data_IF_498454686791
#
_entry.id   IF_498454686791
#
_cell.length_a   1.000
_cell.length_b   1.000
_cell.length_c   1.000
_cell.angle_alpha   90.00
_cell.angle_beta   90.00
_cell.angle_gamma   90.00
#
_symmetry.space_group_name_H-M   'P 1'
#
loop_
_entity.id
_entity.type
_entity.pdbx_description
1 polymer ?
#
# COMPACT_ATOMS: atom_id res chain seq x y z
N UNK A 1 5.84 -3.48 59.55
CA UNK A 1 6.84 -4.14 58.58
C UNK A 1 5.98 -4.42 57.60
N UNK A 2 5.47 -3.83 56.68
CA UNK A 2 4.21 -4.45 55.91
C UNK A 2 5.25 -4.45 53.85
N UNK A 3 5.41 -5.22 53.67
CA UNK A 3 6.09 -4.79 52.19
C UNK A 3 5.01 -4.90 50.97
N UNK A 4 4.98 -3.49 50.43
CA UNK A 4 4.13 -3.31 48.94
C UNK A 4 5.19 -4.28 47.94
N UNK A 5 4.97 -4.88 47.51
CA UNK A 5 5.12 -5.42 46.30
C UNK A 5 4.55 -4.70 45.37
N UNK A 6 4.97 -3.92 44.71
CA UNK A 6 4.16 -3.40 43.64
C UNK A 6 4.83 -3.55 42.25
N UNK A 7 3.73 -5.28 41.59
CA UNK A 7 3.76 -5.67 40.30
C UNK A 7 3.19 -4.67 39.59
N UNK A 8 4.46 -3.76 38.77
CA UNK A 8 3.85 -2.64 37.54
C UNK A 8 4.37 -3.91 36.88
N UNK A 9 3.11 -4.79 36.75
CA UNK A 9 3.00 -5.52 35.11
C UNK A 9 2.96 -4.38 34.05
N UNK A 10 3.63 -3.85 33.49
CA UNK A 10 3.99 -3.37 31.75
C UNK A 10 3.41 -4.49 31.20
N UNK A 11 2.00 -4.55 31.18
CA UNK A 11 1.99 -4.36 29.35
C UNK A 11 2.53 -4.27 28.91
N UNK A 12 3.26 -4.62 27.80
CA UNK A 12 3.47 -4.26 26.69
C UNK A 12 2.38 -4.68 26.14
N UNK A 13 1.43 -3.94 25.72
CA UNK A 13 0.23 -3.91 24.73
C UNK A 13 1.21 -4.08 23.51
N UNK A 14 1.75 -4.88 22.64
CA UNK A 14 1.93 -5.14 21.55
C UNK A 14 1.15 -3.65 20.63
N UNK A 15 2.28 -2.82 20.60
CA UNK A 15 1.91 -1.69 19.67
C UNK A 15 1.20 -2.59 18.81
N UNK A 16 -0.08 -2.24 18.07
CA UNK A 16 -0.76 -2.53 16.69
C UNK A 16 0.27 -2.70 15.47
N UNK A 17 0.91 -3.43 15.62
CA UNK A 17 1.80 -3.49 14.28
C UNK A 17 0.34 -4.58 13.50
N UNK A 18 -0.58 -3.76 12.51
CA UNK A 18 -0.62 -5.17 11.04
C UNK A 18 -1.52 -6.33 11.33
N UNK A 19 -1.85 -6.78 12.65
CA UNK A 19 -2.00 -7.85 12.91
C UNK A 19 -3.49 -7.69 13.47
N UNK A 20 -4.35 -6.64 13.08
CA UNK A 20 -5.76 -6.44 13.66
C UNK A 20 -6.63 -6.87 12.30
N UNK A 21 -6.40 -8.00 12.99
CA UNK A 21 -7.75 -9.54 12.05
C UNK A 21 -8.46 -8.52 10.93
N UNK A 22 -9.21 -7.97 11.40
CA UNK A 22 -10.07 -6.80 10.67
C UNK A 22 -9.37 -6.12 9.63
N UNK A 23 -8.16 -5.41 9.58
CA UNK A 23 -7.75 -5.00 8.49
C UNK A 23 -6.94 -6.12 7.21
N UNK A 24 -6.77 -7.38 7.92
CA UNK A 24 -5.71 -7.93 7.29
C UNK A 24 -7.41 -8.84 6.56
N UNK A 25 -8.52 -9.04 6.76
CA UNK A 25 -9.73 -9.85 6.39
C UNK A 25 -10.88 -8.51 5.11
N UNK A 26 -10.15 -7.46 5.35
CA UNK A 26 -10.84 -6.49 4.63
C UNK A 26 -9.41 -6.32 3.32
N UNK A 27 -8.83 -6.33 3.62
CA UNK A 27 -7.72 -6.66 2.11
C UNK A 27 -7.57 -7.91 1.25
N UNK A 28 -8.12 -8.85 2.48
CA UNK A 28 -8.11 -10.47 1.52
C UNK A 28 -9.56 -10.03 0.93
N UNK A 29 -10.90 -9.36 1.45
CA UNK A 29 -11.77 -9.29 0.88
C UNK A 29 -11.60 -8.67 -0.52
N UNK A 30 -11.37 -7.21 -0.61
CA UNK A 30 -10.85 -6.56 -1.33
C UNK A 30 -10.37 -6.86 -2.58
N UNK A 31 -8.85 -7.40 -2.53
CA UNK A 31 -8.50 -7.98 -3.62
C UNK A 31 -9.15 -9.74 -4.09
N UNK A 32 -9.82 -10.20 -3.59
CA UNK A 32 -10.64 -11.31 -3.31
C UNK A 32 -12.14 -11.08 -4.90
N UNK A 33 -12.57 -9.49 -5.09
CA UNK A 33 -13.71 -9.34 -5.47
C UNK A 33 -15.07 -9.49 -4.83
N UNK A 34 -15.12 -9.55 -3.94
CA UNK A 34 -16.03 -8.99 -3.25
C UNK A 34 -15.63 -8.46 -1.74
N UNK A 35 -16.29 -7.27 -1.27
CA UNK A 35 -16.00 -6.75 -0.04
C UNK A 35 -17.11 -5.78 0.28
N UNK A 36 -17.57 -6.16 1.79
CA UNK A 36 -18.49 -5.32 2.47
C UNK A 36 -18.06 -4.15 3.10
N UNK A 37 -18.21 -2.48 2.58
CA UNK A 37 -17.46 -1.37 3.30
C UNK A 37 -18.01 -1.30 4.40
N UNK A 38 -19.17 -1.63 4.59
CA UNK A 38 -20.03 -1.29 5.75
C UNK A 38 -19.16 -1.65 7.56
N UNK A 39 -18.18 -2.51 7.54
CA UNK A 39 -17.16 -2.57 8.39
C UNK A 39 -16.47 -1.58 8.96
N UNK A 40 -15.95 -0.97 7.56
CA UNK A 40 -15.02 0.26 7.78
C UNK A 40 -15.29 1.28 8.04
N UNK A 41 -16.74 1.87 6.98
CA UNK A 41 -17.83 2.67 7.63
C UNK A 41 -18.04 2.88 8.80
N UNK A 42 -18.42 2.00 9.68
CA UNK A 42 -18.99 1.86 11.20
C UNK A 42 -17.78 2.31 11.91
N UNK A 43 -16.54 2.52 11.41
CA UNK A 43 -15.45 2.63 12.64
C UNK A 43 -14.32 4.09 11.90
N UNK A 44 -14.51 4.67 12.75
CA UNK A 44 -14.04 6.48 13.63
C UNK A 44 -12.96 6.45 13.78
N UNK A 45 -12.13 5.42 13.26
CA UNK A 45 -10.46 5.56 13.25
C UNK A 45 -9.83 6.40 11.91
N UNK A 46 -8.72 6.83 12.18
CA UNK A 46 -8.44 7.91 10.95
C UNK A 46 -8.27 6.43 9.73
N UNK A 47 -7.16 5.85 10.01
CA UNK A 47 -7.18 4.76 9.26
C UNK A 47 -8.07 3.91 8.63
N UNK A 48 -9.25 3.28 9.09
CA UNK A 48 -10.06 2.88 8.24
C UNK A 48 -11.24 4.07 7.60
N UNK A 49 -11.30 5.63 8.11
CA UNK A 49 -11.47 6.36 7.11
C UNK A 49 -10.88 6.83 5.90
N UNK A 50 -9.50 6.45 6.14
CA UNK A 50 -8.90 6.61 4.77
C UNK A 50 -8.86 5.50 4.07
N UNK A 51 -9.07 4.58 4.23
CA UNK A 51 -9.67 3.34 3.49
C UNK A 51 -10.93 3.07 2.67
N UNK A 52 -11.67 3.97 3.51
CA UNK A 52 -12.83 4.31 3.26
C UNK A 52 -12.96 5.37 1.86
N UNK A 53 -12.43 6.24 2.49
CA UNK A 53 -11.80 7.20 0.91
C UNK A 53 -11.28 6.56 -0.43
N UNK A 54 -10.66 5.63 -0.04
CA UNK A 54 -9.60 5.18 -0.95
C UNK A 54 -10.61 4.84 -1.72
N UNK A 55 -11.41 3.59 -1.09
CA UNK A 55 -12.86 2.90 -1.99
C UNK A 55 -13.35 3.75 -2.54
N UNK A 56 -14.03 4.83 -1.87
CA UNK A 56 -15.32 5.10 -2.64
C UNK A 56 -14.79 6.34 -3.69
N UNK A 57 -13.83 6.47 -3.74
CA UNK A 57 -12.72 7.08 -4.88
C UNK A 57 -12.70 6.40 -6.30
N UNK A 58 -12.51 4.94 -6.23
CA UNK A 58 -13.08 4.17 -7.29
C UNK A 58 -14.65 4.22 -8.27
N UNK A 59 -15.23 4.77 -6.87
CA UNK A 59 -16.84 4.78 -7.68
C UNK A 59 -16.69 6.27 -8.37
N UNK A 60 -16.69 7.26 -8.03
CA UNK A 60 -16.50 8.64 -9.01
C UNK A 60 -15.65 8.27 -10.41
N UNK A 61 -16.44 8.96 -11.14
CA UNK A 61 -15.82 8.57 -12.77
C UNK A 61 -15.43 10.02 -13.12
N UNK A 62 -15.75 10.80 -12.96
CA UNK A 62 -15.01 12.38 -13.10
C UNK A 62 -13.54 12.38 -12.55
N UNK A 63 -13.09 12.50 -13.18
CA UNK A 63 -11.21 13.00 -12.89
C UNK A 63 -10.84 13.71 -11.86
N UNK A 64 -11.59 15.09 -12.08
CA UNK A 64 -11.31 16.48 -11.23
C UNK A 64 -12.02 16.12 -9.89
N UNK A 65 -13.42 15.59 -10.00
CA UNK A 65 -14.03 15.30 -8.86
C UNK A 65 -13.39 13.99 -7.75
N UNK A 66 -12.69 12.97 -8.93
CA UNK A 66 -11.96 12.24 -7.61
C UNK A 66 -10.60 12.77 -7.21
N UNK A 67 -10.03 13.62 -7.79
CA UNK A 67 -8.92 14.18 -7.46
C UNK A 67 -9.45 15.25 -6.09
N UNK A 68 -10.07 15.74 -6.29
CA UNK A 68 -10.92 17.01 -5.20
C UNK A 68 -11.18 16.26 -4.09
N UNK A 69 -11.96 15.08 -4.01
CA UNK A 69 -12.42 13.61 -3.22
C UNK A 69 -11.47 13.50 -2.75
N UNK A 70 -10.01 12.56 -3.15
CA UNK A 70 -8.83 12.49 -2.76
C UNK A 70 -7.79 13.14 -2.05
N UNK A 71 -7.95 14.65 -2.55
CA UNK A 71 -7.24 15.94 -1.92
C UNK A 71 -7.95 16.49 -0.74
N UNK A 72 -9.38 16.27 -0.41
CA UNK A 72 -9.56 16.51 0.87
C UNK A 72 -9.70 15.24 1.68
N UNK A 73 -9.79 14.18 1.77
CA UNK A 73 -8.97 13.15 2.27
C UNK A 73 -7.54 12.91 2.55
N UNK A 74 -7.27 13.56 2.23
CA UNK A 74 -5.48 13.53 2.28
C UNK A 74 -5.45 15.12 3.61
N UNK A 75 -6.22 15.83 2.93
CA UNK A 75 -5.93 17.11 3.85
C UNK A 75 -6.57 17.18 5.63
N UNK A 76 -7.24 16.26 5.30
CA UNK A 76 -8.14 15.47 7.07
C UNK A 76 -7.03 14.89 7.79
N UNK A 77 -5.37 14.32 7.07
CA UNK A 77 -4.68 13.48 7.94
C UNK A 77 -3.40 14.51 7.95
N UNK A 78 -3.60 15.49 9.07
CA UNK A 78 -2.63 16.67 9.59
C UNK A 78 -1.93 16.09 10.47
N UNK A 79 -1.87 15.27 11.16
CA UNK A 79 -1.14 14.81 12.75
C UNK A 79 -0.31 13.65 12.29
N UNK A 80 -0.25 12.95 10.88
CA UNK A 80 0.20 11.72 10.46
C UNK A 80 2.04 11.98 10.43
N UNK A 81 2.54 13.27 10.56
CA UNK A 81 3.95 13.28 10.81
C UNK A 81 4.44 12.86 12.08
N UNK A 82 3.70 13.28 13.29
CA UNK A 82 3.67 13.02 14.51
C UNK A 82 3.52 11.75 14.84
N UNK A 83 2.57 10.90 13.94
CA UNK A 83 1.78 9.88 14.60
C UNK A 83 3.29 8.67 14.58
N UNK A 84 2.84 7.82 15.27
CA UNK A 84 3.75 6.52 15.56
C UNK A 84 2.78 5.13 15.13
N UNK A 85 1.63 5.30 14.93
CA UNK A 85 0.69 4.35 14.23
C UNK A 85 0.54 4.07 12.76
N UNK A 86 1.42 2.87 12.95
CA UNK A 86 1.74 2.13 11.68
C UNK A 86 1.08 1.83 10.62
N UNK A 87 -0.51 1.67 10.69
CA UNK A 87 -1.40 1.24 10.07
C UNK A 87 -2.24 2.71 9.20
N UNK A 88 -2.21 3.77 10.66
CA UNK A 88 -2.38 5.03 9.72
C UNK A 88 -1.58 5.59 8.95
N UNK A 89 -0.37 5.72 9.03
CA UNK A 89 1.06 5.94 8.25
C UNK A 89 0.56 5.34 6.99
N UNK A 90 0.18 3.81 7.16
CA UNK A 90 0.06 3.38 5.65
C UNK A 90 -1.30 4.02 4.88
N UNK A 91 -2.14 3.71 6.01
CA UNK A 91 -3.15 4.14 4.97
C UNK A 91 -3.34 5.99 4.26
N UNK A 92 -2.63 6.67 4.90
CA UNK A 92 -2.28 8.10 4.13
C UNK A 92 -1.37 7.84 3.48
N UNK A 93 -0.23 7.22 3.30
CA UNK A 93 0.59 6.69 2.25
C UNK A 93 -0.03 6.11 1.01
N UNK A 94 -1.26 5.43 0.77
CA UNK A 94 -1.86 5.13 -0.24
C UNK A 94 -2.81 5.87 -0.44
N UNK A 95 -3.77 6.77 0.23
CA UNK A 95 -3.70 8.00 -0.88
C UNK A 95 -3.37 8.66 -1.49
N UNK A 96 -2.29 9.03 -0.77
CA UNK A 96 -0.91 9.63 -1.25
C UNK A 96 -0.39 9.46 -2.74
N UNK A 97 -0.70 8.10 -2.94
CA UNK A 97 -0.16 6.84 -3.98
C UNK A 97 -0.98 7.17 -4.66
N UNK A 98 -2.03 6.96 -4.42
CA UNK A 98 -3.41 7.06 -5.44
C UNK A 98 -3.95 7.76 -6.04
N UNK A 99 -3.47 9.55 -5.70
CA UNK A 99 -3.97 10.62 -6.21
C UNK A 99 -3.25 10.93 -7.01
N UNK A 100 -1.57 10.38 -6.98
CA UNK A 100 -1.04 10.81 -8.05
C UNK A 100 -1.55 10.29 -9.62
N UNK A 101 -2.24 9.64 -9.83
CA UNK A 101 -2.53 9.23 -11.35
C UNK A 101 -3.74 10.48 -12.00
N UNK A 102 -4.14 11.20 -10.76
CA UNK A 102 -4.84 12.23 -10.93
C UNK A 102 -4.29 13.63 -11.09
N UNK A 103 -3.31 13.92 -10.21
CA UNK A 103 -2.67 15.52 -10.03
C UNK A 103 -2.04 16.24 -11.43
N UNK A 104 -1.14 17.22 -11.04
CA UNK A 104 -0.58 17.68 -12.00
C UNK A 104 1.10 17.33 -11.75
N UNK A 105 2.45 17.62 -12.48
CA UNK A 105 3.77 17.02 -11.93
C UNK A 105 4.28 17.75 -10.56
N UNK A 106 3.64 18.91 -10.35
CA UNK A 106 4.80 19.63 -9.03
C UNK A 106 4.08 18.24 -7.78
N UNK A 107 2.61 18.26 -7.88
CA UNK A 107 1.61 17.61 -6.80
C UNK A 107 1.93 16.17 -7.07
N UNK A 108 2.40 15.22 -7.79
CA UNK A 108 3.04 14.35 -8.24
C UNK A 108 4.28 14.07 -7.58
N UNK A 109 5.24 14.89 -7.27
CA UNK A 109 6.51 14.92 -6.83
C UNK A 109 6.14 15.05 -5.37
N UNK A 110 5.58 16.03 -5.07
CA UNK A 110 5.16 16.21 -3.35
C UNK A 110 4.55 14.96 -2.84
N UNK A 111 3.82 14.26 -3.37
CA UNK A 111 2.57 13.40 -2.48
C UNK A 111 3.49 11.97 -2.62
N UNK A 112 4.35 11.73 -3.80
CA UNK A 112 5.95 10.90 -3.86
C UNK A 112 6.70 11.20 -2.93
N UNK A 113 6.97 12.11 -2.70
CA UNK A 113 8.50 12.42 -1.80
C UNK A 113 7.64 12.10 -0.01
N UNK A 114 6.27 12.97 0.19
CA UNK A 114 6.19 12.28 1.22
C UNK A 114 6.06 10.80 1.61
N UNK A 115 5.05 10.23 0.71
CA UNK A 115 4.91 8.92 0.76
C UNK A 115 6.31 7.86 1.14
N UNK A 116 6.91 8.22 0.36
CA UNK A 116 8.61 7.85 0.80
C UNK A 116 8.69 8.49 2.06
N UNK A 117 9.17 9.34 2.60
CA UNK A 117 9.44 9.76 3.92
C UNK A 117 8.89 8.89 4.72
N UNK A 118 6.98 8.48 4.67
CA UNK A 118 6.44 7.66 5.91
C UNK A 118 6.93 6.01 5.24
N UNK A 119 7.00 5.57 4.18
CA UNK A 119 7.56 4.40 4.13
C UNK A 119 9.37 4.42 4.95
N UNK A 120 10.06 5.16 4.60
CA UNK A 120 11.21 5.19 5.65
C UNK A 120 11.00 5.14 7.08
N UNK A 121 9.82 5.86 7.44
CA UNK A 121 9.62 6.30 9.24
C UNK A 121 9.24 4.79 9.70
N UNK A 122 8.59 4.02 8.85
CA UNK A 122 8.18 2.82 8.98
C UNK A 122 9.05 1.17 8.94
N UNK A 123 10.29 1.82 8.15
CA UNK A 123 10.80 0.74 7.90
C UNK A 123 12.02 0.97 8.83
N UNK A 124 12.35 2.28 9.65
CA UNK A 124 13.45 2.74 10.96
C UNK A 124 12.71 1.78 11.83
N UNK A 125 11.52 1.78 12.13
CA UNK A 125 10.80 0.92 13.14
C UNK A 125 10.59 -0.64 13.04
N UNK A 126 10.15 -1.19 11.96
CA UNK A 126 9.72 -2.41 11.46
C UNK A 126 10.72 -2.63 10.09
N UNK A 127 11.66 -3.06 9.99
CA UNK A 127 12.63 -3.33 8.31
C UNK A 127 12.25 -3.93 7.66
N UNK A 128 10.81 -4.87 8.32
CA UNK A 128 9.96 -6.22 7.66
C UNK A 128 8.45 -5.40 7.15
N UNK A 129 8.27 -4.26 7.13
CA UNK A 129 6.78 -4.09 7.03
C UNK A 129 6.35 -4.24 5.67
N UNK A 130 5.45 -5.19 5.44
CA UNK A 130 5.18 -5.00 4.24
C UNK A 130 4.71 -4.45 3.31
N UNK A 131 3.53 -3.47 3.34
CA UNK A 131 3.69 -2.46 2.59
C UNK A 131 4.52 -1.03 2.59
N UNK A 132 5.49 -1.02 3.58
CA UNK A 132 6.61 0.04 3.85
C UNK A 132 7.46 -0.57 2.30
N UNK A 133 8.12 -2.09 2.64
CA UNK A 133 8.80 -2.82 1.42
C UNK A 133 8.44 -2.65 0.43
N UNK A 134 6.89 -2.57 0.08
CA UNK A 134 5.99 -2.43 -1.31
C UNK A 134 6.14 -1.43 -2.30
N UNK A 135 5.46 -0.27 -1.10
CA UNK A 135 5.78 0.85 -1.36
C UNK A 135 7.02 1.89 -2.07
N UNK A 136 8.33 1.47 -0.88
CA UNK A 136 9.62 1.67 -1.62
C UNK A 136 10.15 1.20 -2.87
N UNK A 137 9.80 -0.24 -2.88
CA UNK A 137 9.67 -0.89 -4.40
C UNK A 137 9.19 -0.49 -5.66
N UNK A 138 7.98 0.14 -5.43
CA UNK A 138 6.85 0.75 -6.30
C UNK A 138 7.72 2.53 -6.79
N UNK A 139 8.15 3.26 -5.66
CA UNK A 139 8.91 4.32 -5.50
C UNK A 139 10.07 4.28 -6.61
N UNK A 140 10.83 3.32 -6.09
CA UNK A 140 12.17 3.07 -6.99
C UNK A 140 12.13 2.57 -8.39
N UNK A 141 10.80 1.83 -8.89
CA UNK A 141 10.43 1.44 -9.91
C UNK A 141 10.27 2.84 -10.94
N UNK A 142 9.34 3.65 -10.43
CA UNK A 142 8.40 4.38 -11.38
C UNK A 142 9.41 5.87 -10.91
N UNK A 143 10.07 5.75 -10.24
CA UNK A 143 10.72 7.64 -9.95
C UNK A 143 11.83 7.48 -11.44
N UNK A 144 12.71 8.78 -11.70
CA UNK A 144 13.07 9.28 -12.95
C UNK A 144 14.74 8.70 -11.89
N UNK A 145 15.53 8.00 -12.61
CA UNK A 145 17.03 8.07 -12.22
C UNK A 145 17.56 9.62 -11.41
N UNK A 146 17.16 10.56 -11.99
CA UNK A 146 17.57 11.88 -11.00
C UNK A 146 17.07 12.16 -9.85
N UNK A 147 15.78 11.51 -10.00
CA UNK A 147 14.92 11.94 -8.47
C UNK A 147 15.07 10.28 -7.50
N UNK A 148 16.21 9.68 -7.90
CA UNK A 148 16.82 8.79 -7.02
C UNK A 148 15.87 7.26 -7.56
N UNK A 149 15.25 7.42 -8.48
CA UNK A 149 14.27 5.70 -9.14
C UNK A 149 15.83 4.68 -9.49
N UNK A 150 15.42 3.90 -9.29
CA UNK A 150 16.60 2.64 -9.55
C UNK A 150 15.88 1.16 -9.56
N UNK A 151 15.79 0.64 -10.35
CA UNK A 151 15.66 -0.37 -11.05
C UNK A 151 16.06 -1.93 -10.09
N UNK A 152 17.72 -1.82 -9.61
CA UNK A 152 17.77 -2.70 -8.74
C UNK A 152 17.39 -2.70 -7.25
N UNK A 153 17.27 -1.48 -6.71
CA UNK A 153 16.88 -1.17 -5.91
C UNK A 153 15.11 -1.88 -5.36
N UNK A 154 14.15 -1.33 -6.74
CA UNK A 154 13.38 -1.82 -6.72
C UNK A 154 12.65 -2.90 -6.89
N UNK A 155 13.94 -4.19 -7.53
CA UNK A 155 14.22 -5.28 -7.76
C UNK A 155 14.18 -5.78 -6.13
N UNK A 156 14.98 -5.79 -5.63
CA UNK A 156 15.69 -5.86 -3.84
C UNK A 156 14.24 -5.32 -3.02
N UNK A 157 13.70 -4.37 -2.93
CA UNK A 157 12.62 -4.31 -2.07
C UNK A 157 11.47 -4.84 -2.37
N UNK A 158 10.91 -5.87 -3.87
CA UNK A 158 10.37 -6.28 -4.10
C UNK A 158 10.30 -7.97 -3.36
N UNK A 159 11.50 -8.36 -4.01
CA UNK A 159 11.76 -9.74 -3.19
C UNK A 159 11.41 -8.93 -1.59
N UNK A 160 12.01 -8.33 -0.75
CA UNK A 160 11.88 -8.15 0.41
C UNK A 160 10.35 -8.37 0.88
N UNK A 161 9.82 -7.92 0.33
CA UNK A 161 8.07 -7.43 0.50
C UNK A 161 7.60 -9.12 0.17
N UNK A 162 7.79 -9.47 -0.76
CA UNK A 162 7.66 -10.94 -1.04
C UNK A 162 8.12 -12.01 0.03
N UNK A 163 9.20 -11.75 0.86
CA UNK A 163 9.89 -12.63 2.01
C UNK A 163 9.14 -12.46 3.21
N UNK A 164 8.42 -11.34 3.32
CA UNK A 164 7.96 -10.97 4.27
C UNK A 164 6.37 -10.79 4.28
N UNK A 165 5.42 -11.46 3.18
CA UNK A 165 4.49 -11.50 2.87
C UNK A 165 4.01 -12.63 3.56
N UNK A 166 2.73 -12.45 4.75
CA UNK A 166 2.72 -13.30 5.64
C UNK A 166 0.85 -13.87 5.41
N UNK A 167 0.16 -12.51 4.62
CA UNK A 167 -0.85 -12.39 4.26
C UNK A 167 -1.35 -13.52 3.01
N UNK A 168 -2.56 -14.00 2.69
CA UNK A 168 -2.70 -14.02 1.38
C UNK A 168 -2.95 -12.67 0.08
N UNK A 169 -3.40 -11.83 0.35
CA UNK A 169 -3.59 -10.35 -0.51
C UNK A 169 -2.26 -10.26 -0.66
N UNK A 170 -1.15 -10.12 0.77
CA UNK A 170 0.02 -9.33 0.51
C UNK A 170 1.24 -10.38 -0.93
N UNK A 171 1.05 -11.81 -0.51
CA UNK A 171 1.54 -12.58 -1.87
C UNK A 171 0.90 -12.12 -2.85
N UNK A 172 -0.48 -11.87 -3.11
CA UNK A 172 -0.93 -11.54 -4.06
C UNK A 172 -0.63 -9.93 -4.84
N UNK A 173 -0.52 -9.43 -4.13
CA UNK A 173 0.11 -8.08 -4.18
C UNK A 173 1.57 -7.90 -4.57
N UNK A 174 2.51 -8.53 -3.98
CA UNK A 174 3.96 -9.10 -4.53
C UNK A 174 3.72 -9.47 -5.87
N UNK A 175 3.18 -10.78 -5.70
CA UNK A 175 3.14 -10.84 -7.83
C UNK A 175 2.71 -10.45 -8.53
N UNK A 176 1.32 -9.43 -8.16
CA UNK A 176 1.37 -8.09 -8.98
C UNK A 176 2.49 -7.76 -9.48
N UNK A 177 2.82 -6.66 -8.00
CA UNK A 177 3.87 -6.24 -8.99
C UNK A 177 5.28 -6.72 -9.25
N UNK A 178 5.86 -7.63 -9.13
CA UNK A 178 6.40 -8.67 -9.32
C UNK A 178 6.27 -8.70 -11.00
N UNK A 179 5.45 -8.92 -11.33
CA UNK A 179 5.19 -8.93 -12.74
C UNK A 179 4.90 -7.74 -13.69
N UNK A 180 4.62 -6.92 -13.27
CA UNK A 180 5.18 -5.64 -13.75
C UNK A 180 5.92 -5.03 -13.07
N UNK A 181 7.33 -5.75 -12.77
CA UNK A 181 8.58 -5.22 -12.92
C UNK A 181 9.17 -5.56 -14.14
N UNK A 182 9.04 -7.32 -14.19
CA UNK A 182 9.63 -7.99 -15.16
C UNK A 182 9.06 -7.63 -16.42
N UNK A 183 7.34 -7.26 -16.93
CA UNK A 183 7.30 -7.02 -17.80
C UNK A 183 8.10 -5.31 -18.07
N UNK A 184 7.91 -4.42 -17.28
CA UNK A 184 8.81 -3.34 -17.86
C UNK A 184 10.46 -3.40 -18.07
N UNK A 185 10.81 -4.40 -17.80
CA UNK A 185 12.32 -4.81 -18.01
C UNK A 185 12.63 -5.74 -19.66
N UNK A 186 11.24 -6.24 -19.85
CA UNK A 186 11.21 -7.22 -20.68
C UNK A 186 10.95 -8.29 -20.68
N UNK A 187 11.42 -9.09 -19.17
CA UNK A 187 11.49 -10.31 -18.76
C UNK A 187 10.27 -11.57 -19.11
N UNK A 188 10.09 -11.81 -20.29
CA UNK A 188 8.57 -12.75 -20.34
C UNK A 188 8.30 -13.53 -19.77
N UNK A 189 9.23 -14.38 -19.32
CA UNK A 189 9.04 -15.61 -18.41
C UNK A 189 8.76 -15.52 -17.50
N UNK A 190 9.67 -14.18 -16.63
CA UNK A 190 9.31 -14.59 -15.19
C UNK A 190 8.10 -13.59 -14.52
N UNK A 191 7.62 -12.09 -15.81
CA UNK A 191 6.42 -11.80 -15.91
C UNK A 191 5.22 -12.58 -16.38
N UNK A 192 5.07 -13.88 -16.82
CA UNK A 192 3.98 -14.72 -17.02
C UNK A 192 4.09 -15.62 -15.76
N UNK A 193 5.33 -15.67 -14.89
CA UNK A 193 5.42 -16.81 -13.96
C UNK A 193 4.84 -15.98 -13.15
N UNK A 194 4.86 -15.03 -12.78
CA UNK A 194 4.23 -14.19 -11.35
C UNK A 194 2.96 -13.73 -11.88
N UNK A 195 2.38 -13.53 -13.13
CA UNK A 195 0.80 -13.58 -13.23
C UNK A 195 0.05 -14.64 -12.87
N UNK A 196 0.74 -16.03 -13.26
CA UNK A 196 -0.05 -17.48 -12.98
C UNK A 196 -0.17 -17.30 -11.24
N UNK A 197 1.61 -17.22 -10.41
CA UNK A 197 1.00 -17.21 -9.06
C UNK A 197 0.22 -16.30 -8.34
N UNK A 198 -0.27 -14.98 -9.20
CA UNK A 198 -1.11 -14.50 -8.63
C UNK A 198 -2.65 -15.14 -8.84
N UNK A 199 -2.54 -15.03 -10.09
CA UNK A 199 -3.66 -15.95 -10.54
C UNK A 199 -4.48 -17.67 -9.42
N UNK A 200 -3.23 -18.29 -8.66
CA UNK A 200 -3.59 -18.94 -7.99
C UNK A 200 -4.16 -18.34 -6.57
N UNK A 201 -3.88 -17.29 -6.64
CA UNK A 201 -4.37 -16.84 -5.06
C UNK A 201 -5.71 -15.95 -5.55
N UNK A 202 -6.50 -15.02 -6.37
CA UNK A 202 -7.47 -14.72 -6.47
C UNK A 202 -7.24 -14.66 -8.17
N UNK A 203 -8.20 -15.91 -8.51
CA UNK A 203 -8.23 -15.95 -10.16
C UNK A 203 -8.99 -15.29 -10.93
N UNK A 204 -9.62 -13.78 -10.41
CA UNK A 204 -10.18 -12.63 -11.10
C UNK A 204 -10.24 -11.38 -9.82
N UNK A 205 -9.01 -11.69 -9.46
CA UNK A 205 -8.34 -10.59 -8.61
C UNK A 205 -8.49 -9.71 -9.55
N UNK A 206 -9.26 -8.14 -9.28
CA UNK A 206 -9.20 -7.00 -9.94
C UNK A 206 -7.87 -6.60 -9.94
N UNK A 207 -6.63 -6.12 -9.88
CA UNK A 207 -6.06 -5.21 -9.76
C UNK A 207 -5.26 -6.04 -10.69
N UNK A 208 -4.77 -7.12 -11.14
CA UNK A 208 -4.22 -7.82 -12.11
C UNK A 208 -4.55 -7.52 -13.02
N UNK A 209 -6.27 -7.61 -13.57
CA UNK A 209 -6.96 -7.93 -14.39
C UNK A 209 -6.12 -5.99 -15.13
N UNK A 210 -6.55 -5.32 -14.47
CA UNK A 210 -6.11 -3.57 -14.83
C UNK A 210 -4.68 -3.68 -15.08
N UNK A 211 -3.62 -4.19 -14.35
CA UNK A 211 -2.64 -4.13 -14.47
C UNK A 211 -2.05 -4.81 -16.21
N UNK A 212 -2.84 -6.17 -16.19
CA UNK A 212 -2.61 -6.70 -17.55
C UNK A 212 -3.21 -5.50 -18.83
N UNK A 213 -4.43 -5.11 -18.57
CA UNK A 213 -4.92 -4.32 -19.15
C UNK A 213 -4.32 -3.29 -19.85
N UNK A 214 -3.50 -2.36 -18.55
CA UNK A 214 -2.68 -1.73 -18.53
C UNK A 214 -1.32 -1.60 -19.90
N UNK A 215 -0.53 -3.03 -19.57
CA UNK A 215 0.91 -3.50 -20.25
C UNK A 215 0.20 -3.63 -21.94
N UNK A 216 -1.10 -4.28 -22.18
CA UNK A 216 -1.41 -4.81 -23.55
C UNK A 216 -2.16 -3.30 -24.02
N UNK A 217 -2.68 -2.61 -24.14
CA UNK A 217 -3.10 -1.46 -24.57
C UNK A 217 -2.83 0.01 -24.56
N UNK A 218 -1.85 -0.10 -23.13
CA UNK A 218 -1.10 1.50 -23.21
C UNK A 218 0.00 0.85 -23.12
N UNK A 219 0.51 -0.13 -22.71
CA UNK A 219 2.14 -0.37 -22.76
C UNK A 219 2.92 0.39 -21.55
N UNK A 220 2.16 0.43 -21.15
CA UNK A 220 2.36 1.03 -19.35
C UNK A 220 2.04 0.22 -18.43
N UNK A 221 3.40 0.24 -17.16
CA UNK A 221 3.08 -1.06 -16.06
C UNK A 221 1.87 0.11 -15.27
N UNK A 222 1.47 -0.59 -14.05
CA UNK A 222 0.52 0.44 -13.06
C UNK A 222 0.81 1.54 -12.77
#
# INVERSE_FOLDING_TARGET
MKYIILLLTIFYTSIYSYNSKEINDFYNDYYSSYYDIKNIEANSSQTYQNLYFLVQSKYIKDEKEKYNFLKDAINKNNDYESSDDIDYLISVSELMNYIMYYCNVPEKISFGSKSKDIYKTILDKDDKNFFALLGTAVGYMHAPKIAGGSSKKAFQYFNKALMNAKEKYQKYLAYVWLSQYYFKINDNENYIKYIKMSKEIYSNGYLLEYAMDRNFNYKKTL
#
